data_IF_300426779300
#
_entry.id   IF_300426779300
#
_cell.length_a   1.000
_cell.length_b   1.000
_cell.length_c   1.000
_cell.angle_alpha   90.00
_cell.angle_beta   90.00
_cell.angle_gamma   90.00
#
_symmetry.space_group_name_H-M   'P 1'
#
loop_
_entity.id
_entity.type
_entity.pdbx_description
1 polymer ?
#
# COMPACT_ATOMS: atom_id res chain seq x y z
N UNK A 1 8.58 -9.25 -17.72
CA UNK A 1 7.41 -10.00 -17.08
C UNK A 1 7.86 -9.75 -15.64
N UNK A 2 7.24 -8.62 -15.01
CA UNK A 2 7.22 -8.13 -13.28
C UNK A 2 6.63 -8.33 -13.05
N UNK A 3 6.89 -9.47 -11.94
CA UNK A 3 5.82 -9.86 -11.11
C UNK A 3 5.21 -8.99 -10.21
N UNK A 4 3.65 -8.45 -10.52
CA UNK A 4 3.35 -7.87 -9.63
C UNK A 4 3.05 -8.95 -8.60
N UNK A 5 3.90 -8.70 -7.35
CA UNK A 5 3.78 -9.52 -5.72
C UNK A 5 2.32 -8.79 -5.12
N UNK A 6 1.18 -9.45 -5.46
CA UNK A 6 0.17 -8.71 -4.71
C UNK A 6 0.11 -8.91 -3.19
N UNK A 7 0.86 -9.66 -2.81
CA UNK A 7 1.89 -9.65 -1.03
C UNK A 7 2.73 -9.15 -0.53
N UNK A 8 3.02 -8.27 0.66
CA UNK A 8 3.98 -8.20 1.33
C UNK A 8 4.94 -9.05 1.92
N UNK A 9 6.27 -9.06 0.90
CA UNK A 9 6.92 -10.42 1.67
C UNK A 9 7.75 -9.83 2.35
N UNK A 10 8.15 -8.48 3.19
CA UNK A 10 8.80 -8.14 3.76
C UNK A 10 8.73 -8.47 5.49
N UNK A 11 9.75 -8.81 5.75
CA UNK A 11 9.36 -9.18 7.56
C UNK A 11 9.44 -7.92 7.95
N UNK A 12 9.19 -7.77 9.80
CA UNK A 12 9.11 -7.07 10.64
C UNK A 12 10.35 -5.76 10.71
N UNK A 13 11.52 -6.52 10.32
CA UNK A 13 12.53 -5.96 10.31
C UNK A 13 12.62 -5.03 9.44
N UNK A 14 12.56 -6.15 8.35
CA UNK A 14 12.91 -4.78 6.66
C UNK A 14 11.95 -3.72 6.62
N UNK A 15 10.62 -3.93 7.33
CA UNK A 15 9.77 -3.01 6.95
C UNK A 15 10.13 -2.00 8.49
N UNK A 16 10.55 -2.20 9.24
CA UNK A 16 11.40 -1.35 10.06
C UNK A 16 12.70 -0.32 10.02
N UNK A 17 13.32 -0.95 9.00
CA UNK A 17 14.50 -0.51 8.75
C UNK A 17 13.91 0.43 7.26
N UNK A 18 12.54 0.45 6.49
CA UNK A 18 11.95 0.82 5.47
C UNK A 18 11.81 2.01 6.02
N UNK A 19 10.98 1.94 6.97
CA UNK A 19 9.65 3.14 7.32
C UNK A 19 10.72 4.55 7.88
N UNK A 20 12.12 4.86 8.25
CA UNK A 20 12.63 6.22 7.96
C UNK A 20 12.96 6.35 6.60
N UNK A 21 13.61 5.72 5.85
CA UNK A 21 13.53 6.11 4.25
C UNK A 21 12.59 6.61 3.56
N UNK A 22 11.43 5.76 4.04
CA UNK A 22 9.85 6.40 3.11
C UNK A 22 9.33 7.89 3.65
N UNK A 23 9.69 8.05 5.06
CA UNK A 23 9.49 8.90 5.63
C UNK A 23 10.60 10.37 4.84
N UNK A 24 11.78 10.00 4.52
CA UNK A 24 12.89 11.19 4.14
C UNK A 24 12.17 11.35 2.88
N UNK A 25 11.71 10.14 1.96
CA UNK A 25 11.17 10.47 0.27
C UNK A 25 9.83 11.49 0.58
N UNK A 26 9.06 11.40 1.59
CA UNK A 26 7.99 11.71 1.43
C UNK A 26 8.10 13.55 2.35
N UNK A 27 8.91 13.94 2.97
CA UNK A 27 9.66 15.09 3.17
C UNK A 27 10.40 15.91 1.92
N UNK A 28 11.16 14.99 1.49
CA UNK A 28 11.83 15.80 0.01
C UNK A 28 10.60 16.13 -0.64
N UNK A 29 9.78 15.32 -1.20
CA UNK A 29 8.89 15.43 -1.80
C UNK A 29 7.51 16.55 -1.86
N UNK A 30 6.91 16.81 -0.38
CA UNK A 30 6.40 17.35 -0.06
C UNK A 30 7.11 18.72 0.20
N UNK A 31 8.17 18.75 0.72
CA UNK A 31 9.24 20.24 0.37
C UNK A 31 8.89 21.13 -1.34
N UNK A 32 9.67 20.01 -2.61
CA UNK A 32 9.67 20.37 -3.62
C UNK A 32 8.02 20.60 -4.32
N UNK A 33 7.13 19.67 -3.88
CA UNK A 33 5.77 20.12 -4.74
C UNK A 33 5.17 20.97 -4.34
N UNK A 34 5.07 21.37 -3.05
CA UNK A 34 4.34 22.56 -2.61
C UNK A 34 5.27 24.03 -3.07
N UNK A 35 6.85 24.04 -2.86
CA UNK A 35 7.54 24.96 -3.59
C UNK A 35 6.92 25.46 -4.89
N UNK A 36 7.02 24.32 -5.16
CA UNK A 36 6.54 24.68 -7.11
C UNK A 36 5.00 24.85 -7.39
N UNK A 37 4.22 24.61 -6.56
CA UNK A 37 2.96 25.44 -6.55
C UNK A 37 3.01 26.77 -5.98
N UNK A 38 3.51 26.88 -4.92
CA UNK A 38 3.31 28.12 -4.05
C UNK A 38 4.25 29.17 -3.97
N UNK A 39 5.33 28.52 -4.68
CA UNK A 39 6.49 29.53 -4.57
C UNK A 39 7.98 28.85 -4.11
N UNK A 40 9.03 29.49 -4.14
CA UNK A 40 10.35 28.80 -3.47
C UNK A 40 10.25 29.14 -1.84
N UNK A 41 10.38 28.09 -0.73
CA UNK A 41 10.54 28.67 0.17
C UNK A 41 9.19 28.73 1.37
N UNK A 42 8.10 28.51 0.07
CA UNK A 42 6.67 27.99 0.97
C UNK A 42 6.65 27.13 1.94
N UNK A 43 7.28 25.86 1.32
CA UNK A 43 7.39 24.77 2.35
C UNK A 43 7.94 24.85 4.25
N UNK A 44 9.35 25.96 3.88
CA UNK A 44 9.84 26.24 4.84
C UNK A 44 9.26 27.20 5.95
N UNK A 45 8.45 28.11 5.29
CA UNK A 45 7.70 28.89 6.00
C UNK A 45 6.65 28.13 6.72
N UNK A 46 6.06 27.31 5.75
CA UNK A 46 4.63 26.30 6.13
C UNK A 46 4.55 25.34 6.82
N UNK A 47 5.69 24.46 8.50
CA UNK A 47 5.69 23.29 8.22
C UNK A 47 4.43 22.85 8.70
N UNK A 48 2.92 23.06 9.07
CA UNK A 48 1.88 22.55 9.44
C UNK A 48 1.84 21.84 7.89
N UNK A 49 1.66 22.38 7.23
CA UNK A 49 1.37 22.09 5.57
C UNK A 49 1.97 20.95 5.15
N UNK A 50 3.29 20.75 5.20
CA UNK A 50 4.16 19.72 4.89
C UNK A 50 3.44 19.00 5.64
N UNK A 51 3.63 19.16 6.76
CA UNK A 51 3.21 17.68 7.77
C UNK A 51 1.78 16.90 6.95
N UNK A 52 0.91 18.13 6.81
CA UNK A 52 -0.12 17.90 6.70
C UNK A 52 -0.24 16.97 4.93
N UNK A 53 0.50 17.43 4.03
CA UNK A 53 0.85 16.55 2.65
C UNK A 53 1.48 15.32 3.09
N UNK A 54 2.74 15.28 3.84
CA UNK A 54 3.37 13.75 4.32
C UNK A 54 1.83 12.88 4.72
N UNK A 55 1.47 13.42 5.65
CA UNK A 55 -0.32 12.72 6.29
C UNK A 55 -0.71 12.29 5.50
N UNK A 56 -1.44 12.89 4.41
CA UNK A 56 -2.19 13.05 3.21
C UNK A 56 -1.76 11.87 2.72
N UNK A 57 -0.84 11.53 2.28
CA UNK A 57 0.40 10.74 1.34
C UNK A 57 0.25 9.74 1.55
N UNK A 58 1.05 9.59 3.03
CA UNK A 58 0.49 8.51 3.95
C UNK A 58 -0.51 7.40 3.97
N UNK A 59 -1.55 8.30 3.83
CA UNK A 59 -2.61 7.85 4.16
C UNK A 59 -3.52 6.93 2.90
N UNK A 60 -3.17 7.72 1.73
CA UNK A 60 -3.48 7.78 0.97
C UNK A 60 -2.66 5.98 0.33
N UNK A 61 -1.55 5.76 0.51
CA UNK A 61 -0.44 4.61 0.27
C UNK A 61 -0.83 4.07 1.36
N UNK A 62 -1.53 4.08 2.32
CA UNK A 62 -1.47 2.81 2.86
C UNK A 62 -3.12 2.53 2.34
N UNK A 63 -3.93 3.31 2.43
CA UNK A 63 -5.10 2.42 2.28
C UNK A 63 -5.49 1.80 0.48
N UNK A 64 -4.26 2.40 -0.48
CA UNK A 64 -4.36 1.34 -1.99
C UNK A 64 -3.61 0.31 -1.46
N UNK A 65 -2.65 0.12 -0.32
CA UNK A 65 -1.82 -1.32 0.23
C UNK A 65 -2.98 -2.36 0.63
N UNK A 66 -3.80 -1.80 1.57
CA UNK A 66 -4.82 -2.25 2.11
C UNK A 66 -5.89 -2.77 0.98
N UNK A 67 -5.94 -1.45 0.52
CA UNK A 67 -7.25 -2.35 -0.72
C UNK A 67 -6.46 -3.52 -1.77
N UNK A 68 -5.49 -3.28 -1.93
CA UNK A 68 -4.90 -4.64 -3.01
C UNK A 68 -4.33 -5.43 -2.01
N UNK A 69 -4.05 -5.70 -1.36
CA UNK A 69 -3.93 -6.76 -0.37
C UNK A 69 -5.12 -7.56 -0.02
N UNK A 70 -6.32 -6.65 0.73
CA UNK A 70 -6.92 -7.40 1.35
C UNK A 70 -7.84 -7.79 0.06
N UNK A 71 -8.52 -7.39 -1.39
CA UNK A 71 -8.95 -7.30 -2.08
C UNK A 71 -8.30 -8.83 -2.41
N UNK A 72 -6.91 -9.35 -2.58
CA UNK A 72 -6.82 -10.23 -3.30
C UNK A 72 -6.65 -11.53 -2.70
N UNK A 73 -6.26 -11.27 -1.07
CA UNK A 73 -7.15 -12.17 -0.19
C UNK A 73 -8.55 -12.91 -0.41
N UNK A 74 -9.66 -11.57 -0.13
CA UNK A 74 -10.99 -12.05 -1.09
C UNK A 74 -10.59 -13.14 -1.95
N UNK A 75 -10.46 -12.33 -3.37
CA UNK A 75 -10.12 -13.37 -4.44
C UNK A 75 -10.13 -14.83 -4.36
N UNK A 76 -9.10 -15.07 -3.68
CA UNK A 76 -8.73 -16.40 -3.02
C UNK A 76 -9.40 -17.28 -2.44
N UNK A 77 -10.03 -16.49 -1.56
CA UNK A 77 -11.32 -17.16 -0.35
C UNK A 77 -12.35 -17.08 -1.04
N UNK A 78 -12.91 -16.17 -2.23
CA UNK A 78 -13.99 -16.63 -3.19
C UNK A 78 -13.44 -18.19 -3.99
N UNK A 79 -12.86 -18.09 -4.60
CA UNK A 79 -11.95 -19.23 -5.40
C UNK A 79 -12.10 -20.37 -4.75
N UNK A 80 -11.86 -20.51 -3.74
CA UNK A 80 -11.96 -21.58 -2.68
C UNK A 80 -13.14 -22.09 -2.36
N UNK A 81 -14.19 -21.26 -2.16
CA UNK A 81 -15.46 -21.22 -1.61
C UNK A 81 -15.94 -21.74 -3.06
N UNK A 82 -15.89 -21.80 -4.18
CA UNK A 82 -16.36 -21.88 -5.24
C UNK A 82 -16.09 -22.87 -5.67
N UNK A 83 -14.76 -23.89 -5.59
CA UNK A 83 -14.13 -24.92 -5.87
C UNK A 83 -14.72 -25.81 -4.55
N UNK A 84 -15.08 -25.75 -3.06
CA UNK A 84 -15.74 -26.77 -2.41
C UNK A 84 -17.51 -26.76 -2.35
N UNK A 85 -17.81 -25.65 -3.05
CA UNK A 85 -19.22 -25.64 -3.11
C UNK A 85 -19.70 -26.52 -4.37
N UNK A 86 -18.63 -26.28 -5.43
CA UNK A 86 -19.20 -27.20 -6.92
C UNK A 86 -18.43 -28.46 -6.69
N UNK A 87 -17.68 -29.00 -5.79
CA UNK A 87 -16.98 -30.40 -5.84
C UNK A 87 -18.24 -31.45 -5.57
N UNK A 88 -17.83 -32.07 -7.03
CA UNK A 88 -19.02 -33.25 -7.08
C UNK A 88 -18.88 -34.30 -6.48
N UNK A 89 -19.48 -34.81 -5.36
CA UNK A 89 -19.35 -36.01 -4.57
C UNK A 89 -18.96 -36.99 -5.41
N UNK A 90 -18.07 -38.12 -4.70
CA UNK A 90 -16.68 -39.01 -5.36
C UNK A 90 -18.22 -39.86 -5.39
N UNK A 91 -18.28 -40.34 -7.16
CA UNK A 91 -18.82 -41.72 -7.02
C UNK A 91 -18.62 -43.10 -6.58
N UNK A 92 -18.75 -43.16 -5.39
CA UNK A 92 -19.11 -44.41 -4.33
C UNK A 92 -18.63 -45.63 -5.52
N UNK A 93 -17.73 -46.15 -6.09
CA UNK A 93 -17.47 -47.58 -7.07
C UNK A 93 -17.12 -48.54 -6.02
N UNK A 94 -18.66 -49.05 -6.10
CA UNK A 94 -19.14 -50.36 -6.03
C UNK A 94 -19.35 -51.14 -7.12
#
# INVERSE_FOLDING_TARGET
MIYSNSYVTADFDTLMEQAPSTVDVYLRQAKERIDSIFGDGYAKKNPELVAAFIQAAASDMNSAILAKVIGHALQEISAAIEQVAFAKPSEKTN
#
